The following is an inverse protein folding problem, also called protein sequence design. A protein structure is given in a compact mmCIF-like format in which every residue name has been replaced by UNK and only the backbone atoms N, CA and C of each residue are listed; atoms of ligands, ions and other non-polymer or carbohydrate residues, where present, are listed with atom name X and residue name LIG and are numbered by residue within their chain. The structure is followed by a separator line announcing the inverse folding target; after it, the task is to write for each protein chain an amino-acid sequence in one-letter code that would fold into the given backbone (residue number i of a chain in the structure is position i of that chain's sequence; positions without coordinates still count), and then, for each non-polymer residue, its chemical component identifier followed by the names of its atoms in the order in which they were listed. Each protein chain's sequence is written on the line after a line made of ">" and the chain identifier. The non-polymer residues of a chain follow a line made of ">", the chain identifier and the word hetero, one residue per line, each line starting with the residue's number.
data_IF_044830209723
#
_entry.id   IF_044830209723
#
_cell.length_a   1.000
_cell.length_b   1.000
_cell.length_c   1.000
_cell.angle_alpha   90.00
_cell.angle_beta   90.00
_cell.angle_gamma   90.00
#
_symmetry.space_group_name_H-M   'P 1'
#
loop_
_entity.id
_entity.type
_entity.pdbx_description
1 polymer ?
#
# COMPACT_ATOMS: atom_id res chain seq x y z
N UNK A 1 0.61 -27.05 -13.54
CA UNK A 1 1.50 -26.09 -13.04
C UNK A 1 2.97 -25.96 -13.76
N UNK A 2 4.06 -24.68 -14.08
CA UNK A 2 5.43 -24.86 -14.43
C UNK A 2 6.21 -25.48 -13.38
N UNK A 3 6.99 -26.47 -13.82
CA UNK A 3 8.29 -26.49 -12.38
C UNK A 3 8.77 -25.40 -11.49
N UNK A 4 9.20 -25.13 -11.04
CA UNK A 4 9.60 -24.02 -9.86
C UNK A 4 11.56 -23.60 -10.96
N UNK A 5 11.86 -24.49 -11.23
CA UNK A 5 12.70 -24.75 -12.31
C UNK A 5 12.92 -23.48 -13.31
N UNK A 6 11.66 -23.88 -13.89
CA UNK A 6 11.08 -23.14 -15.18
C UNK A 6 10.46 -21.54 -14.40
N UNK A 7 10.03 -21.52 -13.24
CA UNK A 7 9.71 -20.01 -12.89
C UNK A 7 11.01 -19.29 -12.46
N UNK A 8 11.95 -19.88 -11.69
CA UNK A 8 13.64 -19.83 -11.76
C UNK A 8 13.86 -18.71 -12.73
N UNK A 9 14.03 -19.54 -13.59
CA UNK A 9 14.50 -19.46 -15.09
C UNK A 9 13.96 -18.17 -15.70
N UNK A 10 12.04 -17.82 -15.75
CA UNK A 10 11.95 -16.68 -15.40
C UNK A 10 12.07 -15.54 -15.01
N UNK A 11 12.50 -16.01 -14.20
CA UNK A 11 12.52 -14.61 -12.93
C UNK A 11 14.30 -14.28 -13.48
N UNK A 12 15.32 -15.02 -13.59
CA UNK A 12 16.79 -15.33 -14.22
C UNK A 12 16.36 -14.27 -15.67
N UNK A 13 15.55 -14.58 -16.33
CA UNK A 13 15.36 -14.19 -17.75
C UNK A 13 15.23 -12.69 -18.05
N UNK A 14 14.25 -12.52 -16.70
CA UNK A 14 14.08 -10.83 -16.26
C UNK A 14 15.19 -10.14 -15.91
N UNK A 15 16.03 -10.79 -15.46
CA UNK A 15 17.64 -9.93 -14.92
C UNK A 15 17.97 -9.80 -16.09
N UNK A 16 18.53 -10.71 -16.78
CA UNK A 16 19.33 -11.14 -17.91
C UNK A 16 18.75 -10.16 -19.43
N UNK A 17 18.78 -9.19 -19.20
CA UNK A 17 18.53 -8.22 -20.14
C UNK A 17 18.71 -8.26 -21.26
N UNK A 18 20.31 -8.59 -21.60
CA UNK A 18 20.92 -8.05 -23.42
C UNK A 18 21.06 -9.93 -23.16
N UNK A 19 20.08 -11.05 -22.44
CA UNK A 19 20.46 -12.14 -23.04
C UNK A 19 21.71 -13.14 -23.25
N UNK A 20 22.42 -12.57 -22.34
CA UNK A 20 23.83 -13.27 -22.71
C UNK A 20 24.40 -14.63 -21.45
N UNK A 21 22.91 -14.56 -20.48
CA UNK A 21 23.08 -16.41 -20.11
C UNK A 21 23.69 -16.13 -18.57
N UNK A 22 24.17 -14.84 -18.81
CA UNK A 22 24.52 -14.12 -16.96
C UNK A 22 23.98 -12.80 -16.62
N UNK A 23 24.03 -12.88 -15.30
CA UNK A 23 23.38 -11.37 -14.88
C UNK A 23 24.38 -10.78 -14.19
N UNK A 24 24.36 -9.37 -14.69
CA UNK A 24 25.34 -8.57 -13.73
C UNK A 24 24.76 -8.05 -13.00
N UNK A 25 25.56 -7.20 -12.15
CA UNK A 25 25.64 -6.56 -10.95
C UNK A 25 24.66 -5.13 -11.65
N UNK A 26 24.87 -4.65 -12.72
CA UNK A 26 24.23 -3.38 -13.50
C UNK A 26 23.04 -4.18 -13.54
N UNK A 27 22.74 -5.12 -13.95
CA UNK A 27 21.39 -5.53 -15.10
C UNK A 27 20.57 -5.58 -13.82
N UNK A 28 20.70 -5.77 -11.98
CA UNK A 28 20.00 -6.27 -11.31
C UNK A 28 19.49 -5.53 -10.33
N UNK A 29 20.59 -4.03 -10.76
CA UNK A 29 20.71 -2.77 -10.26
C UNK A 29 18.95 -1.76 -11.31
N UNK A 30 19.31 -2.06 -12.57
CA UNK A 30 18.30 -1.31 -12.99
C UNK A 30 16.91 -2.26 -13.53
N UNK A 31 17.19 -3.07 -12.87
CA UNK A 31 15.66 -4.08 -12.37
C UNK A 31 15.01 -3.61 -11.39
N UNK A 32 15.76 -3.17 -10.42
CA UNK A 32 15.31 -3.27 -8.58
C UNK A 32 14.85 -1.34 -9.07
N UNK A 33 15.70 -0.83 -9.34
CA UNK A 33 15.43 0.22 -9.62
C UNK A 33 13.96 0.51 -10.63
N UNK A 34 13.61 -0.14 -11.22
CA UNK A 34 12.44 0.18 -12.40
C UNK A 34 11.33 -0.46 -11.75
N UNK A 35 11.28 -1.83 -10.95
CA UNK A 35 10.91 -2.67 -10.33
C UNK A 35 10.26 -1.80 -9.16
N UNK A 36 11.28 -1.02 -8.23
CA UNK A 36 10.74 -0.64 -7.05
C UNK A 36 9.95 0.74 -7.41
N UNK A 37 10.03 0.94 -8.56
CA UNK A 37 9.55 2.54 -8.65
C UNK A 37 7.93 2.05 -9.32
N UNK A 38 7.89 0.91 -10.29
CA UNK A 38 6.49 0.18 -10.19
C UNK A 38 6.03 0.08 -8.94
N UNK A 39 6.58 -0.78 -7.77
CA UNK A 39 5.91 -0.86 -6.73
C UNK A 39 5.11 0.10 -5.49
N UNK A 40 5.81 1.27 -6.40
CA UNK A 40 5.48 2.37 -5.19
C UNK A 40 6.17 2.59 -3.91
N UNK A 41 7.32 1.80 -3.92
CA UNK A 41 8.51 1.45 -2.83
C UNK A 41 8.31 3.17 -2.39
N UNK A 42 8.53 3.48 -1.53
CA UNK A 42 8.75 5.34 -0.85
C UNK A 42 9.52 6.11 -1.64
N UNK A 43 9.30 7.23 -2.41
CA UNK A 43 9.65 8.15 -3.35
C UNK A 43 11.09 8.96 -3.13
N UNK A 44 11.87 7.98 -1.57
CA UNK A 44 13.31 8.92 -1.74
C UNK A 44 14.33 8.16 -2.02
N UNK A 45 15.00 8.47 -3.10
CA UNK A 45 16.15 8.12 -3.80
C UNK A 45 17.22 6.80 -3.07
N UNK A 46 17.38 8.07 -2.27
CA UNK A 46 18.13 7.28 -0.82
C UNK A 46 18.18 5.95 -0.46
N UNK A 47 16.58 5.39 0.18
CA UNK A 47 16.31 4.70 0.37
C UNK A 47 15.95 3.07 -0.11
N UNK A 48 15.88 3.79 -1.61
CA UNK A 48 15.89 2.70 -2.71
C UNK A 48 17.04 2.62 -3.28
N UNK A 49 18.24 3.40 -3.34
CA UNK A 49 19.85 2.65 -3.45
C UNK A 49 20.29 2.27 -2.46
N UNK A 50 19.91 2.23 -0.94
CA UNK A 50 20.19 1.54 0.02
C UNK A 50 19.69 0.56 -0.08
N UNK A 51 18.62 -0.02 -0.03
CA UNK A 51 18.14 -1.15 -0.52
C UNK A 51 18.55 -1.95 -1.68
N UNK A 52 18.84 -1.28 -2.38
CA UNK A 52 19.98 -2.19 -3.98
C UNK A 52 21.15 -3.07 -3.70
N UNK A 53 21.54 -1.41 -3.16
CA UNK A 53 23.02 -1.54 -2.64
C UNK A 53 23.18 -2.69 -1.42
N UNK A 54 22.45 -3.14 -0.63
CA UNK A 54 22.68 -4.09 0.46
C UNK A 54 22.22 -5.24 -0.10
N UNK A 55 21.40 -5.57 -1.35
CA UNK A 55 20.91 -6.44 -1.96
C UNK A 55 22.38 -7.02 -2.81
N UNK A 56 22.77 -6.07 -3.45
CA UNK A 56 23.80 -6.21 -4.59
C UNK A 56 24.66 -7.05 -3.39
N UNK A 57 25.24 -6.67 -2.47
CA UNK A 57 26.24 -7.18 -1.40
C UNK A 57 26.23 -8.53 -0.79
N UNK A 58 24.63 -9.11 -0.86
CA UNK A 58 24.04 -10.25 -0.35
C UNK A 58 24.89 -11.23 -1.20
N UNK A 59 24.90 -10.97 -2.37
CA UNK A 59 25.39 -12.07 -3.57
C UNK A 59 27.01 -12.40 -3.67
N UNK A 60 27.03 -12.91 -2.53
CA UNK A 60 28.73 -12.61 -2.60
C UNK A 60 30.04 -14.20 -3.51
N UNK A 61 29.26 -14.33 -4.45
CA UNK A 61 29.22 -15.32 -5.21
C UNK A 61 29.52 -14.80 -6.65
N UNK A 62 30.12 -13.32 -6.97
CA UNK A 62 30.14 -12.92 -8.38
C UNK A 62 31.33 -13.61 -8.88
N UNK A 63 31.40 -14.02 -9.96
CA UNK A 63 32.47 -13.89 -10.67
C UNK A 63 33.74 -13.14 -11.04
N UNK A 64 35.23 -13.28 -11.57
CA UNK A 64 35.65 -12.30 -11.21
C UNK A 64 35.66 -10.82 -12.20
N UNK A 65 34.42 -11.26 -13.17
CA UNK A 65 33.53 -10.49 -14.21
C UNK A 65 32.80 -9.22 -13.44
N UNK A 66 32.70 -10.02 -12.12
CA UNK A 66 30.67 -9.65 -11.49
C UNK A 66 29.67 -10.41 -12.22
N UNK A 67 29.62 -10.93 -12.71
CA UNK A 67 28.43 -11.68 -13.30
C UNK A 67 28.18 -13.18 -12.66
N UNK A 68 26.81 -13.69 -12.66
CA UNK A 68 26.33 -14.95 -12.09
C UNK A 68 25.51 -15.75 -13.33
N UNK A 69 26.11 -16.86 -13.77
CA UNK A 69 25.20 -18.04 -14.51
C UNK A 69 23.63 -18.36 -13.30
N UNK A 70 22.88 -18.89 -14.19
CA UNK A 70 21.65 -19.54 -13.87
C UNK A 70 21.87 -20.66 -12.64
N UNK A 71 22.92 -21.31 -13.02
CA UNK A 71 23.11 -22.47 -11.90
C UNK A 71 23.86 -21.83 -10.54
N UNK A 72 24.58 -21.04 -10.43
CA UNK A 72 24.83 -20.00 -9.65
C UNK A 72 23.71 -19.45 -8.62
N UNK A 73 22.67 -18.48 -10.01
CA UNK A 73 21.51 -18.13 -9.58
C UNK A 73 20.80 -18.86 -8.33
N UNK A 74 20.28 -20.08 -8.84
CA UNK A 74 19.54 -20.91 -9.27
C UNK A 74 19.76 -21.60 -7.37
N UNK A 75 20.94 -21.46 -7.02
CA UNK A 75 21.74 -22.29 -5.85
C UNK A 75 21.85 -21.35 -4.52
N UNK A 76 21.75 -20.25 -5.04
CA UNK A 76 21.22 -19.10 -4.11
C UNK A 76 20.08 -18.67 -3.40
N UNK A 77 19.03 -18.87 -4.80
CA UNK A 77 17.54 -19.31 -4.08
C UNK A 77 17.59 -20.35 -3.87
N UNK A 78 18.24 -21.53 -3.64
CA UNK A 78 18.02 -22.70 -2.78
C UNK A 78 18.24 -22.49 -1.95
N UNK A 79 19.48 -22.02 -0.76
CA UNK A 79 20.20 -21.92 0.07
C UNK A 79 19.26 -20.49 1.29
N UNK A 80 18.27 -19.69 0.57
CA UNK A 80 17.45 -19.04 1.07
C UNK A 80 16.29 -19.38 1.86
N UNK A 81 16.36 -19.32 2.89
CA UNK A 81 14.31 -20.14 3.20
C UNK A 81 13.22 -19.27 3.08
N UNK A 82 12.31 -19.71 2.57
CA UNK A 82 11.17 -19.00 1.82
C UNK A 82 11.03 -18.31 0.35
N UNK A 83 12.09 -18.90 -0.30
CA UNK A 83 12.70 -17.82 -1.58
C UNK A 83 11.48 -19.13 -2.98
N UNK A 84 12.00 -20.19 -2.78
CA UNK A 84 11.07 -20.87 -3.53
C UNK A 84 9.28 -20.55 -3.83
N UNK A 85 8.46 -20.44 -2.59
CA UNK A 85 7.24 -20.22 -2.76
C UNK A 85 6.72 -19.05 -3.28
N UNK A 86 7.44 -17.68 -3.53
CA UNK A 86 7.64 -16.82 -4.11
C UNK A 86 7.66 -16.68 -5.62
N UNK A 87 8.23 -17.46 -6.27
CA UNK A 87 8.06 -18.23 -7.39
C UNK A 87 7.02 -18.52 -8.44
N UNK A 88 6.20 -19.25 -7.25
CA UNK A 88 4.67 -19.77 -7.76
C UNK A 88 3.87 -18.75 -8.62
N UNK A 89 4.04 -17.63 -8.52
CA UNK A 89 3.13 -16.40 -8.90
C UNK A 89 3.22 -16.04 -10.45
N UNK A 90 3.70 -16.47 -11.55
CA UNK A 90 4.06 -16.18 -12.57
C UNK A 90 2.83 -16.73 -13.56
N UNK A 91 2.38 -15.75 -14.56
CA UNK A 91 0.93 -16.09 -14.92
C UNK A 91 1.57 -15.50 -16.75
N UNK A 92 1.14 -16.18 -17.73
CA UNK A 92 1.33 -15.40 -19.37
C UNK A 92 0.07 -15.40 -20.07
N UNK A 93 0.16 -14.77 -21.18
CA UNK A 93 -1.44 -13.80 -21.65
C UNK A 93 -1.46 -14.66 -23.03
N UNK A 94 -2.43 -14.50 -23.88
CA UNK A 94 -3.25 -15.06 -25.06
C UNK A 94 -3.63 -14.25 -26.54
N UNK A 95 -4.06 -14.64 -27.49
CA UNK A 95 -3.51 -13.73 -28.78
C UNK A 95 -4.66 -13.79 -29.50
N UNK A 96 -5.78 -12.98 -28.72
CA UNK A 96 -7.15 -12.52 -29.36
C UNK A 96 -7.37 -11.08 -30.38
N UNK A 97 -6.36 -10.54 -30.04
CA UNK A 97 -6.53 -9.00 -30.72
C UNK A 97 -6.76 -8.57 -31.88
N UNK A 98 -6.66 -9.48 -32.71
CA UNK A 98 -6.25 -9.36 -34.18
C UNK A 98 -7.75 -9.01 -34.89
N UNK A 99 -9.11 -9.67 -34.54
CA UNK A 99 -10.36 -9.86 -35.29
C UNK A 99 -10.86 -8.94 -35.21
N UNK A 100 -10.81 -7.89 -33.66
CA UNK A 100 -11.74 -6.96 -33.52
C UNK A 100 -11.40 -5.58 -34.31
N UNK A 101 -10.02 -5.57 -34.99
CA UNK A 101 -9.12 -4.36 -35.07
C UNK A 101 -10.20 -4.21 -36.62
N UNK A 102 -10.54 -5.51 -37.01
CA UNK A 102 -10.78 -5.21 -38.73
C UNK A 102 -12.12 -4.48 -38.52
N UNK A 103 -13.48 -4.78 -37.46
CA UNK A 103 -14.66 -4.66 -37.53
C UNK A 103 -14.57 -2.83 -36.68
N UNK A 104 -13.65 -2.41 -36.35
CA UNK A 104 -13.66 -1.19 -35.50
C UNK A 104 -13.50 -0.25 -36.84
N UNK A 105 -12.11 -0.85 -37.95
CA UNK A 105 -12.05 0.33 -39.04
C UNK A 105 -13.45 0.72 -39.54
N UNK A 106 -13.86 -0.50 -40.09
CA UNK A 106 -15.18 -0.38 -40.70
C UNK A 106 -16.59 0.31 -40.28
N UNK A 107 -16.60 0.26 -39.10
CA UNK A 107 -17.25 1.25 -38.13
C UNK A 107 -16.81 3.06 -37.81
N UNK A 108 -16.12 2.65 -37.75
CA UNK A 108 -15.39 4.33 -37.55
C UNK A 108 -15.81 5.03 -38.81
N UNK A 109 -15.13 4.91 -40.02
CA UNK A 109 -15.80 5.73 -41.34
C UNK A 109 -17.26 6.16 -41.62
N UNK A 110 -18.25 5.26 -41.23
CA UNK A 110 -19.26 5.45 -41.45
C UNK A 110 -20.12 6.14 -40.46
N UNK A 111 -19.21 6.46 -39.14
CA UNK A 111 -19.83 7.20 -38.16
C UNK A 111 -18.76 8.89 -37.64
N UNK A 112 -18.36 8.97 -39.06
CA UNK A 112 -17.17 10.29 -38.23
C UNK A 112 -17.48 11.65 -37.70
N UNK A 113 -18.80 12.28 -37.81
CA UNK A 113 -19.12 12.92 -37.14
C UNK A 113 -20.03 12.50 -35.66
N UNK A 114 -20.49 11.99 -35.91
CA UNK A 114 -20.88 11.20 -34.24
C UNK A 114 -19.91 11.28 -32.84
N UNK A 115 -18.64 10.31 -33.64
CA UNK A 115 -17.80 10.05 -32.94
C UNK A 115 -16.96 11.36 -32.22
N UNK A 116 -16.81 12.74 -33.56
CA UNK A 116 -16.38 13.87 -33.08
C UNK A 116 -16.64 14.48 -32.47
N UNK A 117 -18.01 14.81 -32.15
CA UNK A 117 -19.16 15.16 -31.02
C UNK A 117 -18.77 14.42 -29.64
N UNK A 118 -19.30 12.76 -29.62
CA UNK A 118 -18.68 12.22 -28.26
C UNK A 118 -16.86 12.44 -28.07
N UNK A 119 -16.28 12.60 -28.97
CA UNK A 119 -14.62 13.35 -28.52
C UNK A 119 -14.38 14.20 -28.02
N UNK A 120 -15.35 15.20 -28.71
CA UNK A 120 -15.41 16.51 -28.06
C UNK A 120 -16.08 16.51 -26.45
N UNK A 121 -17.07 16.30 -26.67
CA UNK A 121 -17.94 15.81 -25.18
C UNK A 121 -17.17 15.28 -24.15
N UNK A 122 -16.57 14.36 -24.46
CA UNK A 122 -15.35 13.33 -23.66
C UNK A 122 -14.01 14.42 -22.98
N UNK A 123 -13.45 15.25 -24.16
CA UNK A 123 -12.01 16.36 -24.04
C UNK A 123 -12.95 17.14 -23.17
N UNK A 124 -14.14 17.70 -23.42
CA UNK A 124 -14.72 18.46 -22.01
C UNK A 124 -14.70 18.76 -20.80
N UNK A 125 -15.45 17.08 -20.74
CA UNK A 125 -15.72 16.62 -19.45
C UNK A 125 -13.96 16.14 -19.03
N UNK A 126 -13.09 15.66 -19.36
CA UNK A 126 -11.53 15.30 -19.07
C UNK A 126 -11.06 16.78 -18.40
N UNK A 127 -11.31 17.83 -19.19
CA UNK A 127 -10.58 18.98 -19.01
C UNK A 127 -11.17 19.53 -17.49
N UNK A 128 -12.62 19.40 -17.40
CA UNK A 128 -13.01 20.44 -16.42
C UNK A 128 -12.74 19.33 -15.08
N UNK A 129 -12.41 17.81 -15.04
CA UNK A 129 -11.98 17.26 -14.64
C UNK A 129 -10.64 17.22 -14.17
N UNK A 130 -9.79 17.67 -15.09
CA UNK A 130 -8.43 17.77 -14.63
C UNK A 130 -8.18 19.23 -14.05
N UNK A 131 -9.07 20.00 -14.33
CA UNK A 131 -9.17 21.37 -13.67
C UNK A 131 -9.12 21.36 -12.31
N UNK A 132 -10.37 20.71 -11.65
CA UNK A 132 -10.35 20.63 -10.65
C UNK A 132 -9.64 20.08 -9.97
N UNK A 133 -8.89 18.69 -10.51
CA UNK A 133 -8.03 18.06 -9.89
C UNK A 133 -6.61 19.16 -9.54
N UNK A 134 -6.31 19.53 -10.35
CA UNK A 134 -5.47 20.80 -9.79
C UNK A 134 -5.26 21.56 -8.72
N UNK A 135 -6.62 22.17 -8.97
CA UNK A 135 -7.28 23.24 -8.09
C UNK A 135 -7.06 22.62 -6.82
N UNK A 136 -7.93 21.28 -6.68
CA UNK A 136 -7.71 20.91 -5.68
C UNK A 136 -6.40 20.48 -4.74
N UNK A 137 -5.47 19.80 -5.60
CA UNK A 137 -4.69 19.49 -5.15
C UNK A 137 -3.36 20.95 -5.20
N UNK A 138 -3.16 21.07 -6.20
CA UNK A 138 -2.40 22.87 -5.89
C UNK A 138 -2.73 23.68 -5.07
N UNK A 139 -3.76 24.48 -5.08
CA UNK A 139 -4.68 25.67 -4.02
C UNK A 139 -5.02 25.05 -2.88
N UNK A 140 -5.58 24.21 -2.85
CA UNK A 140 -6.55 23.61 -1.63
C UNK A 140 -5.98 22.39 -0.82
N UNK A 141 -4.50 22.31 -1.38
CA UNK A 141 -3.48 21.49 -0.41
C UNK A 141 -4.06 20.10 -0.30
N UNK A 142 -5.13 19.43 -0.90
CA UNK A 142 -5.53 18.61 -0.18
C UNK A 142 -5.20 17.31 -1.22
N UNK A 143 -4.47 16.64 0.35
CA UNK A 143 -3.85 15.15 0.00
C UNK A 143 -4.80 13.63 -0.37
N UNK A 144 -5.95 14.36 0.09
CA UNK A 144 -6.81 12.87 0.14
C UNK A 144 -7.69 12.56 -0.84
N UNK A 145 -6.55 11.62 -1.69
CA UNK A 145 -7.52 11.37 -3.22
C UNK A 145 -9.04 10.98 -3.58
N UNK A 146 -9.51 10.15 -2.54
CA UNK A 146 -10.49 9.69 -2.31
C UNK A 146 -11.94 10.92 -2.37
N UNK A 147 -11.23 12.07 -1.23
CA UNK A 147 -11.94 13.42 -1.56
C UNK A 147 -11.80 14.03 -2.54
N UNK A 148 -10.96 13.63 -3.39
CA UNK A 148 -10.95 14.57 -4.56
C UNK A 148 -11.32 13.68 -5.55
N UNK A 149 -11.39 12.60 -6.02
CA UNK A 149 -12.14 12.04 -6.62
C UNK A 149 -13.53 12.50 -6.02
N UNK A 150 -14.38 12.09 -5.04
CA UNK A 150 -15.84 12.36 -5.01
C UNK A 150 -15.81 13.95 -5.27
N UNK A 151 -15.70 14.91 -5.18
CA UNK A 151 -15.82 16.78 -5.50
C UNK A 151 -15.36 16.05 -7.06
N UNK A 152 -14.48 15.60 -7.55
CA UNK A 152 -14.35 15.82 -8.94
C UNK A 152 -15.16 15.30 -9.85
N UNK A 153 -15.84 13.75 -9.34
CA UNK A 153 -17.19 13.37 -9.72
C UNK A 153 -18.51 13.84 -9.32
N UNK A 154 -18.58 15.14 -8.40
CA UNK A 154 -19.57 15.93 -7.76
C UNK A 154 -20.03 16.95 -8.84
N UNK A 155 -18.84 17.43 -9.61
CA UNK A 155 -19.19 18.06 -10.03
C UNK A 155 -19.35 17.91 -11.82
N UNK A 156 -18.90 16.61 -12.24
CA UNK A 156 -19.35 15.77 -13.74
C UNK A 156 -20.51 15.74 -13.29
N UNK A 157 -21.25 15.25 -12.01
CA UNK A 157 -22.64 14.95 -12.18
C UNK A 157 -23.34 15.76 -12.53
N UNK A 158 -23.16 17.42 -11.75
CA UNK A 158 -23.55 18.66 -11.66
C UNK A 158 -24.23 18.66 -13.61
N UNK A 159 -22.77 18.97 -14.44
CA UNK A 159 -22.32 19.04 -15.79
C UNK A 159 -23.45 18.25 -16.54
N UNK A 160 -22.95 16.72 -16.16
CA UNK A 160 -24.07 16.05 -16.85
C UNK A 160 -25.64 16.37 -16.75
N UNK A 161 -25.91 16.50 -15.38
CA UNK A 161 -27.69 16.67 -15.17
C UNK A 161 -27.82 17.61 -16.17
N UNK A 162 -27.75 18.78 -16.15
CA UNK A 162 -27.87 19.99 -16.87
C UNK A 162 -27.76 19.64 -18.44
N UNK A 163 -26.54 18.78 -18.82
CA UNK A 163 -27.01 18.55 -20.53
C UNK A 163 -27.68 17.86 -20.82
N UNK A 164 -27.88 16.70 -19.62
CA UNK A 164 -29.56 16.09 -19.94
C UNK A 164 -30.82 16.40 -19.91
N UNK A 165 -30.84 17.68 -19.77
CA UNK A 165 -32.36 18.46 -19.64
C UNK A 165 -32.07 19.36 -20.75
N UNK A 166 -31.10 19.81 -20.70
CA UNK A 166 -30.94 20.60 -22.37
C UNK A 166 -31.19 19.57 -23.70
N UNK A 167 -30.53 18.47 -23.79
CA UNK A 167 -30.79 17.45 -24.73
C UNK A 167 -32.03 17.29 -25.04
N UNK A 168 -32.95 17.35 -23.90
CA UNK A 168 -34.41 17.12 -24.04
C UNK A 168 -35.51 18.18 -23.92
N UNK A 169 -35.01 19.46 -24.37
CA UNK A 169 -35.72 20.88 -24.74
C UNK A 169 -36.06 20.54 -26.16
N UNK A 170 -37.32 20.04 -26.62
CA UNK A 170 -37.44 19.98 -28.05
C UNK A 170 -37.69 20.71 -29.02
N UNK A 171 -38.18 22.26 -28.34
CA UNK A 171 -38.44 23.38 -29.08
C UNK A 171 -37.51 24.30 -28.98
N UNK A 172 -36.11 24.15 -28.33
CA UNK A 172 -34.65 24.59 -28.51
C UNK A 172 -34.07 24.01 -29.19
N UNK A 173 -34.07 22.29 -29.82
CA UNK A 173 -33.49 21.38 -30.76
C UNK A 173 -34.49 21.91 -32.06
N UNK A 174 -35.46 21.67 -32.05
CA UNK A 174 -36.25 22.33 -33.31
C UNK A 174 -35.90 24.27 -33.85
N UNK A 175 -35.38 24.51 -33.21
CA UNK A 175 -34.61 26.21 -33.60
C UNK A 175 -33.02 25.81 -33.87
N UNK A 176 -32.80 25.04 -33.21
CA UNK A 176 -31.33 24.27 -33.82
C UNK A 176 -31.00 23.77 -34.93
N UNK A 177 -32.34 23.21 -35.39
CA UNK A 177 -32.19 22.35 -36.62
C UNK A 177 -33.14 22.93 -38.15
N UNK A 178 -33.46 24.22 -37.85
CA UNK A 178 -34.01 25.55 -38.63
C UNK A 178 -32.98 26.22 -39.24
N UNK A 179 -31.47 26.39 -38.08
CA UNK A 179 -30.28 27.09 -38.22
C UNK A 179 -29.19 26.20 -39.22
N UNK A 180 -29.41 26.62 -40.37
CA UNK A 180 -28.47 25.45 -41.72
C UNK A 180 -27.07 25.50 -41.24
N UNK A 181 -26.15 26.65 -40.62
CA UNK A 181 -25.19 26.49 -40.09
C UNK A 181 -24.84 25.40 -39.32
N UNK A 182 -25.86 25.42 -38.12
CA UNK A 182 -25.49 24.47 -37.27
C UNK A 182 -26.15 22.99 -36.98
N UNK A 183 -26.77 22.73 -37.81
CA UNK A 183 -26.80 21.55 -38.37
C UNK A 183 -25.71 20.59 -39.09
N UNK A 184 -25.28 21.25 -39.58
CA UNK A 184 -23.74 20.85 -40.51
C UNK A 184 -22.82 20.21 -39.38
N UNK A 185 -22.58 20.87 -38.20
CA UNK A 185 -22.09 20.59 -37.19
C UNK A 185 -22.10 19.63 -35.96
N UNK A 186 -23.67 19.83 -35.79
CA UNK A 186 -24.51 19.01 -34.58
C UNK A 186 -25.32 18.51 -35.73
N UNK A 187 -25.24 16.69 -35.20
CA UNK A 187 -26.55 15.77 -35.78
C UNK A 187 -27.22 16.08 -34.88
N UNK A 188 -28.57 17.53 -34.91
CA UNK A 188 -29.60 17.55 -33.98
C UNK A 188 -30.86 16.50 -33.97
N UNK A 189 -30.60 15.64 -34.56
CA UNK A 189 -31.54 14.26 -35.32
C UNK A 189 -31.48 13.65 -34.28
N UNK A 190 -30.05 13.17 -33.65
CA UNK A 190 -29.92 12.55 -32.68
C UNK A 190 -29.59 12.64 -30.97
N UNK A 191 -30.43 13.37 -30.60
CA UNK A 191 -30.25 14.58 -29.53
C UNK A 191 -30.82 13.24 -28.85
N UNK A 192 -31.60 12.32 -29.11
CA UNK A 192 -32.10 11.62 -27.55
C UNK A 192 -31.32 9.82 -27.33
N UNK A 193 -30.05 9.87 -28.42
CA UNK A 193 -28.80 8.85 -28.43
C UNK A 193 -28.00 9.77 -27.64
N UNK A 194 -27.77 11.35 -27.30
CA UNK A 194 -26.89 12.03 -26.98
C UNK A 194 -27.33 12.07 -25.50
N UNK A 195 -28.88 11.86 -25.17
CA UNK A 195 -29.30 12.07 -23.67
C UNK A 195 -29.28 10.42 -23.42
N UNK A 196 -28.52 9.19 -24.28
CA UNK A 196 -28.57 8.17 -23.72
C UNK A 196 -27.13 8.46 -22.80
N UNK A 197 -26.33 8.78 -23.43
CA UNK A 197 -25.08 8.60 -23.49
C UNK A 197 -24.67 10.28 -22.17
N UNK A 198 -25.26 10.58 -22.22
CA UNK A 198 -24.87 11.47 -20.93
C UNK A 198 -25.47 10.95 -19.94
N UNK A 199 -26.69 10.34 -19.90
CA UNK A 199 -27.35 10.00 -18.78
C UNK A 199 -26.55 8.84 -19.01
N UNK A 200 -26.08 7.76 -19.02
CA UNK A 200 -24.58 6.89 -19.06
C UNK A 200 -23.34 7.29 -18.29
N UNK A 201 -22.77 8.49 -18.48
CA UNK A 201 -21.94 9.26 -17.85
C UNK A 201 -22.08 9.51 -16.90
N UNK A 202 -23.82 10.29 -16.66
CA UNK A 202 -24.23 10.50 -15.47
C UNK A 202 -24.51 9.40 -14.35
N UNK A 203 -24.60 8.15 -14.80
CA UNK A 203 -25.06 7.32 -13.60
C UNK A 203 -23.61 6.37 -13.16
N UNK A 204 -22.36 6.37 -13.89
CA UNK A 204 -20.78 6.43 -13.76
C UNK A 204 -20.25 6.84 -12.95
N UNK A 205 -20.91 8.54 -12.89
CA UNK A 205 -20.49 9.42 -11.95
C UNK A 205 -21.07 9.11 -10.76
N UNK A 206 -22.38 9.09 -10.82
CA UNK A 206 -22.94 8.88 -9.43
C UNK A 206 -22.23 7.37 -8.94
N UNK A 207 -21.87 6.39 -9.00
CA UNK A 207 -21.13 5.32 -8.40
C UNK A 207 -19.88 5.64 -8.04
N UNK A 208 -19.24 6.41 -8.96
CA UNK A 208 -17.88 6.99 -8.82
C UNK A 208 -17.52 7.59 -7.39
N UNK A 209 -19.10 9.04 -7.47
CA UNK A 209 -19.16 9.99 -6.20
C UNK A 209 -19.13 8.97 -4.94
N UNK A 210 -20.63 8.46 -5.39
CA UNK A 210 -20.73 7.50 -3.95
C UNK A 210 -19.51 6.24 -3.45
N UNK A 211 -18.87 5.79 -4.59
CA UNK A 211 -18.02 4.79 -3.99
C UNK A 211 -16.79 5.51 -3.44
N UNK A 212 -16.01 7.14 -3.69
CA UNK A 212 -15.06 7.42 -3.06
C UNK A 212 -15.87 8.33 -1.82
N UNK A 213 -16.66 8.67 -1.60
CA UNK A 213 -17.14 9.16 -0.22
C UNK A 213 -17.58 7.98 0.44
N UNK A 214 -17.55 6.74 0.11
CA UNK A 214 -18.03 5.54 0.92
C UNK A 214 -16.36 4.79 1.30
N UNK A 215 -15.56 4.92 0.58
CA UNK A 215 -13.64 4.36 0.49
C UNK A 215 -13.30 5.95 1.24
N UNK A 216 -13.32 6.95 1.33
CA UNK A 216 -12.90 8.17 1.59
C UNK A 216 -13.26 7.99 3.70
N UNK A 217 -14.53 7.91 3.85
CA UNK A 217 -15.30 7.05 5.14
C UNK A 217 -14.28 5.98 5.68
N UNK A 218 -14.27 5.23 4.70
CA UNK A 218 -13.61 3.98 5.40
C UNK A 218 -12.29 4.18 5.41
N UNK A 219 -11.25 4.88 4.77
CA UNK A 219 -10.27 5.04 4.62
C UNK A 219 -9.91 6.02 6.19
N UNK A 220 -10.40 7.17 6.15
CA UNK A 220 -10.42 8.38 7.19
C UNK A 220 -11.07 7.68 8.64
N UNK A 221 -11.54 6.62 9.05
CA UNK A 221 -11.61 5.89 10.07
C UNK A 221 -10.41 5.81 10.88
N UNK A 222 -9.73 6.76 11.42
CA UNK A 222 -8.48 6.49 12.49
C UNK A 222 -8.59 5.27 13.30
N UNK A 223 -8.83 4.42 13.09
CA UNK A 223 -8.35 3.55 14.40
C UNK A 223 -7.29 3.61 14.99
N UNK A 224 -5.97 3.96 14.80
CA UNK A 224 -4.88 4.32 15.12
C UNK A 224 -4.71 5.34 16.23
N UNK A 225 -5.44 6.68 15.77
CA UNK A 225 -5.13 7.49 16.99
C UNK A 225 -5.74 7.79 18.45
N UNK A 226 -6.38 6.85 18.91
CA UNK A 226 -7.17 6.52 20.21
C UNK A 226 -5.63 5.61 20.62
N UNK A 227 -4.80 4.74 20.16
CA UNK A 227 -3.77 3.82 20.65
C UNK A 227 -2.42 5.14 20.42
N UNK A 228 -2.14 5.27 19.80
CA UNK A 228 -1.14 6.67 20.09
C UNK A 228 -1.25 7.33 21.17
N UNK A 229 -2.28 8.14 21.68
CA UNK A 229 -2.15 8.76 22.45
C UNK A 229 -2.69 7.43 24.21
N UNK A 230 -2.77 6.33 24.38
CA UNK A 230 -2.64 5.26 25.41
C UNK A 230 -1.09 5.03 25.10
N UNK A 231 -0.46 4.78 23.58
CA UNK A 231 1.05 4.57 23.84
C UNK A 231 1.87 5.83 24.31
N UNK A 232 1.27 6.66 24.11
CA UNK A 232 1.98 8.10 25.00
C UNK A 232 1.91 7.98 26.27
N UNK A 233 0.86 7.51 26.52
CA UNK A 233 0.36 7.61 27.89
C UNK A 233 1.04 6.38 28.61
N UNK A 234 1.10 5.79 27.88
CA UNK A 234 2.09 4.69 28.85
C UNK A 234 3.62 5.01 28.82
N UNK A 235 4.29 5.60 27.78
CA UNK A 235 5.61 6.00 27.73
C UNK A 235 6.18 7.18 28.85
N UNK A 236 5.31 7.91 28.61
CA UNK A 236 4.79 9.25 29.50
C UNK A 236 5.31 8.45 31.49
N UNK A 237 4.61 7.73 32.15
CA UNK A 237 5.04 7.10 32.76
C UNK A 237 6.98 6.69 33.06
N UNK A 238 7.19 6.39 32.14
CA UNK A 238 8.56 5.87 32.51
C UNK A 238 9.24 6.82 32.36
N UNK A 239 9.46 7.96 31.30
CA UNK A 239 9.75 9.31 31.62
C UNK A 239 9.58 9.48 33.11
N UNK A 240 8.70 9.34 33.54
CA UNK A 240 8.15 9.96 35.02
C UNK A 240 9.37 8.95 36.20
N UNK A 241 9.92 8.01 35.69
CA UNK A 241 10.95 7.37 36.72
C UNK A 241 12.07 7.63 36.09
N UNK A 242 12.23 8.71 34.85
CA UNK A 242 13.77 8.67 34.65
C UNK A 242 14.25 9.67 35.65
N UNK A 243 15.68 9.38 35.69
CA UNK A 243 16.34 10.67 36.44
C UNK A 243 17.70 10.68 36.32
N UNK A 244 18.02 12.26 35.58
CA UNK A 244 19.35 12.44 34.97
C UNK A 244 20.41 12.81 36.28
N UNK A 245 21.69 12.37 36.11
CA UNK A 245 22.37 12.81 37.28
C UNK A 245 23.23 14.40 36.64
N UNK A 246 22.94 15.34 37.10
CA UNK A 246 23.43 17.10 36.47
C UNK A 246 25.14 16.83 36.50
N UNK A 247 25.66 15.69 36.71
CA UNK A 247 27.33 15.75 37.03
C UNK A 247 28.04 15.20 35.84
N UNK A 248 27.63 13.63 35.22
CA UNK A 248 27.89 13.05 34.12
C UNK A 248 26.77 12.93 33.66
N UNK A 249 25.45 13.28 33.50
CA UNK A 249 24.37 13.36 32.49
C UNK A 249 24.10 11.78 31.90
N UNK A 250 24.15 10.76 33.20
CA UNK A 250 23.70 9.65 33.02
C UNK A 250 22.28 9.49 33.34
N UNK A 251 21.31 8.86 32.20
CA UNK A 251 20.33 8.32 32.67
C UNK A 251 20.36 7.34 33.82
N UNK A 252 19.35 7.35 34.32
CA UNK A 252 19.12 6.19 35.73
C UNK A 252 17.27 6.05 35.92
N UNK A 253 16.94 4.38 36.01
CA UNK A 253 15.63 4.57 36.02
C UNK A 253 14.87 4.06 37.07
N UNK A 254 14.14 4.41 38.30
CA UNK A 254 13.34 3.58 39.01
C UNK A 254 12.87 2.32 38.25
N UNK A 255 13.65 1.63 39.00
CA UNK A 255 13.33 -0.06 38.12
C UNK A 255 12.01 -1.22 38.75
N UNK A 256 12.12 -0.65 40.06
CA UNK A 256 11.31 -1.32 41.34
C UNK A 256 9.80 -0.51 41.06
N UNK A 257 9.54 0.58 40.88
CA UNK A 257 8.53 1.28 40.59
C UNK A 257 7.74 0.78 39.10
N UNK A 258 8.89 0.48 37.97
CA UNK A 258 8.43 0.35 37.60
C UNK A 258 7.87 -1.15 37.17
N UNK A 259 8.45 -2.65 37.66
CA UNK A 259 8.25 -3.99 37.94
C UNK A 259 7.12 -3.62 38.57
N UNK A 260 6.87 -3.38 39.29
CA UNK A 260 5.09 -3.23 40.45
C UNK A 260 3.99 -2.72 39.74
N UNK A 261 4.20 -2.96 38.56
CA UNK A 261 3.10 -1.93 37.63
C UNK A 261 2.45 -3.31 37.29
N UNK A 262 0.85 -3.39 37.45
CA UNK A 262 -0.11 -4.62 36.86
C UNK A 262 0.12 -5.06 35.53
N UNK A 263 0.54 -4.09 34.61
CA UNK A 263 0.68 -3.86 32.92
C UNK A 263 2.18 -4.57 32.51
N UNK A 264 2.70 -5.71 32.74
CA UNK A 264 4.15 -6.51 32.42
C UNK A 264 4.52 -6.20 30.91
N UNK A 265 3.37 -6.27 29.95
CA UNK A 265 3.69 -6.50 28.81
C UNK A 265 2.71 -5.87 27.58
N UNK A 266 2.95 -5.02 26.61
CA UNK A 266 2.18 -5.09 25.26
C UNK A 266 2.65 -5.34 23.95
N UNK A 267 1.74 -6.13 23.25
CA UNK A 267 1.64 -6.14 22.11
C UNK A 267 1.19 -5.54 21.45
N UNK A 268 1.46 -5.04 20.43
CA UNK A 268 0.74 -3.67 19.55
C UNK A 268 0.98 -4.04 17.95
N UNK A 269 -0.19 -4.64 17.65
CA UNK A 269 -0.44 -5.11 16.12
C UNK A 269 -1.19 -4.42 15.48
N UNK A 270 -0.51 -3.55 14.15
CA UNK A 270 -0.49 -3.03 13.63
C UNK A 270 -0.44 -3.64 12.23
N UNK A 271 -1.99 -3.59 11.62
CA UNK A 271 -2.14 -4.06 10.22
C UNK A 271 -3.20 -3.44 9.21
N UNK A 272 -1.85 -2.76 8.61
CA UNK A 272 -2.11 -1.70 7.43
C UNK A 272 -2.29 -2.22 5.65
N UNK A 273 -3.02 -1.30 5.35
CA UNK A 273 -2.93 -1.53 3.68
C UNK A 273 -1.66 -0.66 3.36
N UNK A 274 -1.83 0.41 3.19
CA UNK A 274 -0.40 1.32 2.95
C UNK A 274 0.19 2.09 4.28
N UNK A 275 1.55 2.16 3.44
CA UNK A 275 2.90 2.98 4.50
C UNK A 275 2.94 4.02 4.36
N UNK A 276 2.58 4.91 3.50
CA UNK A 276 2.43 6.45 3.28
C UNK A 276 1.33 6.66 4.15
N UNK A 277 0.37 6.42 4.39
CA UNK A 277 -0.50 7.53 5.01
C UNK A 277 -0.22 8.04 6.87
N UNK A 278 0.40 6.97 6.92
CA UNK A 278 0.90 7.18 8.37
C UNK A 278 2.30 7.25 8.87
N UNK A 279 2.70 7.44 8.14
CA UNK A 279 4.55 7.91 8.11
C UNK A 279 4.21 9.19 9.66
N UNK A 280 3.94 9.93 10.11
CA UNK A 280 4.27 10.45 11.33
C UNK A 280 3.71 9.33 12.39
N UNK A 281 2.73 8.30 12.71
CA UNK A 281 2.26 7.50 13.87
C UNK A 281 3.99 6.34 13.44
N UNK A 282 4.88 5.94 12.63
CA UNK A 282 6.18 5.39 12.43
C UNK A 282 6.90 6.48 13.51
N UNK A 283 6.93 7.23 12.56
CA UNK A 283 8.28 8.05 13.71
C UNK A 283 7.94 8.40 15.13
N UNK A 284 6.51 8.37 15.34
CA UNK A 284 6.27 8.21 17.09
C UNK A 284 6.73 6.35 17.50
N UNK A 285 6.61 5.88 16.71
CA UNK A 285 6.80 4.21 17.47
C UNK A 285 8.43 3.92 17.35
N UNK A 286 8.99 4.78 16.40
CA UNK A 286 10.38 4.64 16.55
C UNK A 286 10.90 5.61 17.63
N UNK A 287 10.64 5.99 17.99
CA UNK A 287 10.93 6.97 19.39
C UNK A 287 10.45 6.48 20.28
N UNK A 288 9.44 5.64 20.80
CA UNK A 288 9.23 5.13 21.49
C UNK A 288 10.19 3.25 21.85
N UNK A 289 10.43 3.01 20.64
CA UNK A 289 11.79 1.87 20.53
C UNK A 289 12.68 2.33 20.98
N UNK A 290 13.65 3.38 20.57
CA UNK A 290 14.68 4.39 20.87
C UNK A 290 14.71 4.18 22.55
N UNK A 291 13.60 4.86 22.87
CA UNK A 291 13.52 5.24 24.72
C UNK A 291 13.28 4.03 25.40
N UNK A 292 12.91 3.10 24.59
CA UNK A 292 12.77 1.34 25.37
C UNK A 292 14.08 0.68 25.09
N UNK A 293 14.76 0.95 24.45
CA UNK A 293 16.17 0.99 24.24
C UNK A 293 17.52 1.12 25.15
N UNK A 294 17.06 2.81 25.35
CA UNK A 294 17.82 3.19 26.63
C UNK A 294 17.37 2.53 27.71
N UNK A 295 16.51 2.26 27.89
CA UNK A 295 15.94 1.41 29.25
C UNK A 295 16.61 0.33 29.46
N UNK A 296 16.76 -0.57 28.57
CA UNK A 296 16.79 -1.81 28.26
C UNK A 296 18.79 -1.83 28.35
N UNK A 297 19.19 -1.31 28.58
CA UNK A 297 20.59 -0.65 28.39
C UNK A 297 20.75 -0.53 29.92
N UNK A 298 20.27 0.73 30.22
CA UNK A 298 20.45 0.23 31.95
C UNK A 298 20.42 -0.82 32.59
N UNK A 299 19.67 -1.42 32.43
CA UNK A 299 18.89 -2.55 33.07
C UNK A 299 20.22 -3.60 32.82
N UNK A 300 20.90 -3.62 31.80
CA UNK A 300 21.91 -4.38 31.12
C UNK A 300 23.29 -4.00 32.62
N UNK A 301 23.61 -2.98 32.09
CA UNK A 301 24.61 -2.74 33.10
C UNK A 301 24.49 -2.63 34.80
N UNK A 302 23.03 -2.57 34.78
CA UNK A 302 22.72 -3.00 36.66
C UNK A 302 22.92 -4.50 36.59
N UNK A 303 22.99 -5.34 35.44
CA UNK A 303 23.20 -7.12 35.76
C UNK A 303 21.75 -7.69 35.76
N UNK A 304 20.61 -6.55 35.68
CA UNK A 304 19.02 -7.12 35.22
C UNK A 304 18.89 -7.79 34.54
N UNK A 305 17.67 -8.73 34.64
CA UNK A 305 17.29 -9.10 32.80
C UNK A 305 16.97 -8.30 32.21
N UNK A 306 17.17 -7.81 31.03
CA UNK A 306 16.46 -6.96 30.34
C UNK A 306 15.28 -7.25 29.28
N UNK A 307 14.15 -6.82 30.06
CA UNK A 307 13.04 -7.60 28.96
C UNK A 307 11.91 -6.05 28.46
N UNK A 308 11.96 -6.64 27.32
CA UNK A 308 10.64 -5.81 26.65
C UNK A 308 9.41 -5.65 27.20
N UNK A 309 9.42 -4.40 27.17
CA UNK A 309 7.90 -4.08 27.83
C UNK A 309 6.71 -3.88 26.82
N UNK A 310 6.91 -3.00 25.56
CA UNK A 310 6.40 -2.96 24.06
C UNK A 310 6.94 -3.61 23.24
N UNK A 311 6.44 -4.34 22.68
CA UNK A 311 6.62 -5.15 21.16
C UNK A 311 5.81 -4.98 20.06
N UNK A 312 6.14 -3.88 18.81
CA UNK A 312 5.46 -4.06 17.54
C UNK A 312 5.48 -4.78 17.11
N UNK A 313 4.26 -5.37 15.99
CA UNK A 313 4.13 -5.97 14.84
C UNK A 313 3.54 -5.27 13.77
N UNK A 314 4.36 -5.54 12.54
CA UNK A 314 3.80 -4.57 11.37
C UNK A 314 3.47 -5.23 10.68
N UNK A 315 1.94 -5.40 10.10
CA UNK A 315 1.39 -6.26 8.66
C UNK A 315 1.08 -5.01 7.85
N UNK A 316 1.97 -5.35 6.58
CA UNK A 316 1.54 -4.61 5.22
C UNK A 316 0.59 -5.73 4.33
N UNK A 317 -0.52 -4.74 4.31
CA UNK A 317 -1.59 -5.82 3.18
C UNK A 317 -2.05 -5.56 1.44
N UNK A 318 -1.52 -4.00 1.09
CA UNK A 318 -1.56 -3.74 0.05
C UNK A 318 -0.65 -4.34 -1.09
N UNK A 319 0.33 -4.69 -0.58
CA UNK A 319 1.57 -5.10 -1.14
C UNK A 319 1.66 -6.47 -1.84
N UNK A 320 0.38 -7.44 -1.53
CA UNK A 320 -0.07 -8.74 -1.86
C UNK A 320 -1.12 -8.07 -3.01
N UNK A 321 -1.70 -7.03 -3.16
CA UNK A 321 -3.19 -7.27 -3.70
C UNK A 321 -3.15 -6.27 -4.99
N UNK A 322 -2.12 -5.68 -5.36
CA UNK A 322 -2.18 -4.65 -6.71
C UNK A 322 -1.10 -5.19 -7.86
N UNK A 323 -0.14 -6.06 -7.50
CA UNK A 323 0.77 -6.91 -8.34
C UNK A 323 0.17 -8.00 -9.10
N UNK A 324 -0.69 -8.16 -9.66
CA UNK A 324 -1.24 -8.96 -11.03
C UNK A 324 -0.11 -9.33 -12.14
N UNK A 325 1.29 -8.77 -11.50
CA UNK A 325 2.27 -9.11 -12.46
C UNK A 325 2.93 -10.27 -12.32
N UNK A 326 4.03 -11.26 -13.40
CA UNK A 326 4.44 -12.29 -13.36
C UNK A 326 4.94 -12.55 -11.78
N UNK A 327 5.98 -11.67 -11.44
CA UNK A 327 6.37 -11.90 -10.30
C UNK A 327 6.23 -11.54 -8.97
N UNK A 328 5.37 -10.69 -8.70
CA UNK A 328 4.39 -10.16 -7.48
C UNK A 328 5.14 -9.80 -6.42
N UNK A 329 5.25 -9.76 -5.50
CA UNK A 329 6.07 -9.34 -4.01
C UNK A 329 7.55 -9.51 -3.99
N UNK A 330 7.52 -10.97 -4.42
CA UNK A 330 8.65 -11.98 -3.99
C UNK A 330 10.37 -10.96 -4.55
N UNK A 331 10.69 -10.14 -5.05
CA UNK A 331 12.01 -9.64 -4.82
C UNK A 331 11.88 -8.83 -3.31
N UNK A 332 11.09 -8.13 -3.24
CA UNK A 332 10.77 -6.90 -2.61
C UNK A 332 10.96 -8.01 -1.02
N UNK A 333 10.21 -9.15 -1.13
CA UNK A 333 10.65 -9.68 0.91
C UNK A 333 11.92 -9.94 0.23
N UNK A 334 12.40 -10.47 -0.05
CA UNK A 334 14.24 -11.61 -0.26
C UNK A 334 14.25 -9.79 0.22
N UNK A 335 14.59 -8.86 -0.98
CA UNK A 335 15.07 -7.67 -0.66
C UNK A 335 15.17 -7.14 0.87
N UNK A 336 13.99 -7.33 1.76
CA UNK A 336 13.86 -6.36 2.99
C UNK A 336 14.35 -7.65 4.01
N UNK A 337 14.39 -9.06 3.72
CA UNK A 337 15.18 -9.73 4.32
C UNK A 337 16.94 -9.79 4.48
N UNK A 338 17.29 -9.39 3.38
CA UNK A 338 18.89 -9.24 3.38
C UNK A 338 18.92 -7.92 4.17
N UNK A 339 18.24 -6.57 3.80
CA UNK A 339 18.32 -5.37 4.13
C UNK A 339 18.49 -5.22 5.96
N UNK A 340 17.70 -5.75 6.26
CA UNK A 340 17.09 -6.46 7.85
C UNK A 340 18.46 -7.36 8.32
N UNK A 341 19.23 -8.13 7.99
CA UNK A 341 20.35 -8.73 8.48
C UNK A 341 21.56 -8.52 8.29
N UNK A 342 21.61 -6.77 7.35
CA UNK A 342 22.79 -6.55 7.36
C UNK A 342 22.81 -4.81 8.39
N UNK A 343 21.69 -4.45 7.99
CA UNK A 343 21.16 -3.30 8.88
C UNK A 343 20.81 -3.27 10.13
N UNK A 344 20.38 -4.22 10.71
CA UNK A 344 19.42 -4.55 11.62
C UNK A 344 18.27 -4.23 12.39
N UNK A 345 18.01 -3.12 10.74
CA UNK A 345 16.48 -2.75 10.65
C UNK A 345 15.74 -2.51 9.58
N UNK A 346 14.52 -2.37 9.57
CA UNK A 346 13.49 -2.85 8.73
C UNK A 346 13.47 -1.97 7.61
N UNK A 347 13.36 -2.30 6.47
CA UNK A 347 13.40 -1.09 4.95
C UNK A 347 12.34 -0.03 4.83
N UNK A 348 10.98 -0.64 5.65
CA UNK A 348 10.30 0.35 5.34
C UNK A 348 9.98 1.43 6.50
N UNK A 349 10.12 0.62 7.75
CA UNK A 349 9.50 1.52 8.67
C UNK A 349 11.34 1.92 8.94
N UNK A 350 12.25 1.66 9.03
CA UNK A 350 13.51 2.14 9.82
C UNK A 350 13.54 2.04 10.86
N UNK A 351 12.35 0.97 11.90
CA UNK A 351 12.65 0.58 13.12
C UNK A 351 13.45 -0.75 13.39
N UNK A 352 14.05 -1.53 14.40
CA UNK A 352 14.17 -2.49 14.66
C UNK A 352 13.40 -3.68 14.10
N UNK A 353 11.92 -3.82 14.65
CA UNK A 353 10.41 -4.23 14.48
C UNK A 353 10.59 -4.76 13.32
N UNK A 354 10.78 -5.98 12.59
CA UNK A 354 10.32 -6.37 11.22
C UNK A 354 8.97 -6.19 10.78
N UNK A 355 8.79 -5.51 9.67
CA UNK A 355 7.73 -5.48 8.79
C UNK A 355 7.54 -6.66 8.07
N UNK A 356 6.21 -7.17 8.53
CA UNK A 356 5.57 -9.16 8.01
C UNK A 356 4.66 -8.33 6.60
N UNK A 357 4.80 -8.90 5.38
CA UNK A 357 4.03 -8.66 4.12
C UNK A 357 2.68 -9.54 4.69
N UNK A 358 1.86 -9.18 4.42
CA UNK A 358 0.79 -10.02 4.35
C UNK A 358 -0.47 -9.90 5.68
N UNK A 359 -1.27 -10.84 5.84
CA UNK A 359 -2.32 -10.74 7.06
C UNK A 359 -1.34 -11.44 7.97
N UNK A 360 -2.26 -10.71 9.08
CA UNK A 360 -1.24 -12.04 10.71
C UNK A 360 -2.10 -13.25 10.70
N UNK A 361 -1.13 -14.21 10.92
CA UNK A 361 -1.65 -15.72 10.83
C UNK A 361 -1.64 -15.48 12.49
N UNK A 362 -3.15 -15.59 12.52
CA UNK A 362 -4.03 -15.29 14.37
C UNK A 362 -3.00 -16.65 15.14
N UNK A 363 -3.81 -17.79 14.34
CA UNK A 363 -2.88 -19.00 15.40
C UNK A 363 -1.43 -19.16 15.67
N UNK A 364 -0.35 -18.77 15.00
CA UNK A 364 0.73 -18.59 15.75
C UNK A 364 0.89 -17.54 16.67
N UNK A 365 0.11 -15.84 16.60
CA UNK A 365 0.30 -15.41 17.51
C UNK A 365 -0.28 -15.38 18.59
N UNK A 366 -1.65 -16.16 18.31
CA UNK A 366 -2.23 -16.35 19.91
C UNK A 366 -1.76 -17.63 20.48
N UNK A 367 -1.16 -18.49 19.99
CA UNK A 367 -0.15 -19.56 20.76
C UNK A 367 1.30 -19.36 20.87
N UNK A 368 1.54 -17.90 20.86
CA UNK A 368 2.66 -17.81 21.36
C UNK A 368 2.51 -16.73 22.63
N UNK A 369 1.78 -15.69 22.64
CA UNK A 369 1.12 -14.95 23.52
C UNK A 369 0.84 -15.89 24.59
N UNK A 370 0.00 -17.06 24.41
CA UNK A 370 -0.66 -17.65 25.84
C UNK A 370 0.42 -18.44 26.28
N UNK A 371 1.61 -18.96 25.84
CA UNK A 371 2.45 -19.64 26.19
C UNK A 371 3.55 -18.33 26.61
N UNK A 372 3.68 -17.00 26.62
CA UNK A 372 4.34 -16.18 27.11
C UNK A 372 3.68 -15.35 28.55
N UNK A 373 2.23 -15.44 28.49
CA UNK A 373 1.84 -15.01 29.53
C UNK A 373 0.29 -15.31 29.81
N UNK A 374 0.14 -15.99 31.15
CA UNK A 374 -1.09 -16.40 31.25
C UNK A 374 -2.71 -15.65 31.18
N UNK A 375 -2.52 -14.06 31.83
CA UNK A 375 -3.56 -13.50 31.73
C UNK A 375 -3.78 -12.28 30.62
N UNK A 376 -4.09 -12.32 29.50
CA UNK A 376 -4.37 -11.37 28.47
C UNK A 376 -5.51 -10.82 28.06
N UNK A 377 -5.63 -9.45 27.84
CA UNK A 377 -6.61 -8.93 27.55
C UNK A 377 -6.69 -8.55 25.79
N UNK A 378 -7.10 -8.39 25.06
CA UNK A 378 -7.26 -8.24 23.83
C UNK A 378 -8.19 -6.56 23.36
N UNK A 379 -7.61 -5.77 23.07
CA UNK A 379 -8.25 -4.31 22.79
C UNK A 379 -8.05 -4.61 21.12
N UNK A 380 -9.28 -4.42 20.33
CA UNK A 380 -9.36 -4.44 18.83
C UNK A 380 -10.38 -3.23 18.75
N UNK A 381 -9.41 -2.64 17.65
CA UNK A 381 -10.17 -1.46 16.59
C UNK A 381 -9.72 -1.67 15.40
N UNK A 382 -10.96 -1.59 14.45
CA UNK A 382 -10.96 -1.89 13.00
C UNK A 382 -12.33 -2.26 12.39
N UNK A 383 -11.76 -3.16 11.07
CA UNK A 383 -12.95 -3.63 10.53
C UNK A 383 -13.27 -4.93 11.06
N UNK A 384 -15.43 -4.56 11.21
CA UNK A 384 -16.43 -5.26 12.01
C UNK A 384 -15.90 -6.94 11.43
N UNK A 385 -15.42 -7.30 10.68
CA UNK A 385 -15.25 -8.20 10.15
C UNK A 385 -13.94 -9.52 10.39
N UNK A 386 -12.92 -8.40 10.67
CA UNK A 386 -11.81 -8.71 11.34
C UNK A 386 -11.71 -8.76 13.35
N UNK A 387 -12.84 -8.20 13.36
CA UNK A 387 -13.05 -8.03 14.69
C UNK A 387 -13.77 -9.05 15.47
N UNK A 388 -14.51 -9.74 14.76
CA UNK A 388 -15.17 -10.85 14.79
C UNK A 388 -14.54 -12.55 14.84
N UNK A 389 -13.49 -12.24 13.55
CA UNK A 389 -12.32 -13.26 13.73
C UNK A 389 -11.53 -13.27 14.31
N UNK A 390 -10.57 -12.40 14.84
CA UNK A 390 -9.95 -12.20 16.91
C UNK A 390 -10.28 -12.32 17.55
N UNK A 391 -12.43 -11.99 18.36
CA UNK A 391 -13.06 -12.31 18.84
C UNK A 391 -13.02 -13.91 19.18
N UNK A 392 -13.36 -14.42 17.91
CA UNK A 392 -13.20 -16.28 17.91
C UNK A 392 -12.04 -16.77 18.35
N UNK A 393 -10.70 -16.50 17.69
CA UNK A 393 -9.44 -16.36 18.66
C UNK A 393 -9.11 -16.47 19.93
N UNK A 394 -9.81 -15.07 20.28
CA UNK A 394 -10.27 -14.69 22.02
C UNK A 394 -10.90 -15.94 22.72
N UNK A 395 -11.74 -16.20 22.21
CA UNK A 395 -12.27 -17.53 22.58
C UNK A 395 -11.91 -18.51 22.87
N UNK A 396 -11.30 -18.99 21.73
CA UNK A 396 -10.88 -20.35 22.09
C UNK A 396 -9.12 -20.52 23.06
N UNK A 397 -8.07 -19.43 23.12
CA UNK A 397 -7.25 -18.81 24.27
C UNK A 397 -7.59 -19.04 25.21
N UNK A 398 -8.88 -18.36 25.75
CA UNK A 398 -9.87 -17.73 26.95
C UNK A 398 -8.90 -16.22 27.39
N UNK A 399 -8.85 -15.50 25.84
CA UNK A 399 -8.48 -14.24 26.26
C UNK A 399 -9.42 -13.00 26.89
N UNK A 400 -9.56 -12.34 27.35
CA UNK A 400 -10.71 -11.02 27.56
C UNK A 400 -10.78 -10.07 26.41
N UNK A 401 -11.56 -10.20 25.66
CA UNK A 401 -11.75 -9.70 24.57
C UNK A 401 -12.62 -7.70 24.84
N UNK A 402 -12.09 -7.09 24.08
CA UNK A 402 -12.42 -5.78 24.31
C UNK A 402 -12.92 -4.93 22.82
N UNK A 403 -14.24 -5.12 22.38
CA UNK A 403 -14.04 -4.57 20.87
C UNK A 403 -14.33 -3.02 21.59
N UNK A 404 -13.76 -1.92 20.78
CA UNK A 404 -13.27 -0.21 20.83
C UNK A 404 -14.35 0.16 19.81
N UNK A 405 -15.41 0.06 20.12
CA UNK A 405 -15.79 0.83 18.65
C UNK A 405 -15.57 2.67 18.45
N UNK A 406 -14.45 2.56 18.09
CA UNK A 406 -14.39 4.08 17.32
C UNK A 406 -14.52 5.12 18.51
N UNK A 407 -13.02 4.94 19.22
CA UNK A 407 -12.65 6.46 19.73
C UNK A 407 -12.28 7.28 18.99
#
# INVERSE_FOLDING_TARGET
>A
MAPISVKALILFKTFDRNDDKHVSVEEIREFYETYLIEFRFPHDSSCRQELIDVFLQAFRMWDANRQMNFDQFYTILQETPNSLESLQLINIPNNNDQIDKLKWQAWRRNNKYHILIILVYILATIGLDIFLIIKLVVKEQNRNVWLILARMAGSSITLNYILSIILMLKHCMALIRTNRWLRRFLPVDDHIDAHRYVGGALGFYIVVHSLAHIINYATNTQGITPYASALECLMHYFREQQTICEKCCHVNYNHEAIQQRKLQKVDFIWVNRDVENFSWFLQLLNDFENEQLTYLETLRANNVTPKRYIDFHFYFTSLKSNNQGMIGYAPFDLAANIYQNVSNRDVLTKMRTKTILGRPQWSLLFAKFKAEYRRTSVFFTGKPVMGEDIKRWCDQYQFTYYHEPYF
#
